data_IF_883275237857
#
_entry.id   IF_883275237857
#
_cell.length_a   1.000
_cell.length_b   1.000
_cell.length_c   1.000
_cell.angle_alpha   90.00
_cell.angle_beta   90.00
_cell.angle_gamma   90.00
#
_symmetry.space_group_name_H-M   'P 1'
#
loop_
_entity.id
_entity.type
_entity.pdbx_description
1 polymer ?
#
# COMPACT_ATOMS: atom_id res chain seq x y z
N UNK A 1 28.41 43.62 -10.87
CA UNK A 1 27.16 43.42 -10.23
C UNK A 1 26.43 45.10 -10.19
N UNK A 2 25.14 44.85 -11.27
CA UNK A 2 24.60 46.39 -11.11
C UNK A 2 23.11 46.16 -9.95
N UNK A 3 23.29 47.20 -9.37
CA UNK A 3 22.07 47.25 -7.97
C UNK A 3 20.84 47.14 -8.59
N UNK A 4 20.52 47.67 -10.11
CA UNK A 4 19.12 47.47 -10.39
C UNK A 4 18.51 46.09 -10.60
N UNK A 5 19.39 45.06 -10.65
CA UNK A 5 18.53 43.81 -11.21
C UNK A 5 18.20 43.07 -9.23
N UNK A 6 18.09 43.83 -8.92
CA UNK A 6 17.60 43.63 -7.60
C UNK A 6 16.52 44.33 -6.96
N UNK A 7 15.95 45.43 -7.69
CA UNK A 7 15.17 46.20 -7.82
C UNK A 7 13.82 45.34 -8.09
N UNK A 8 14.38 44.35 -9.31
CA UNK A 8 12.79 44.10 -10.61
C UNK A 8 12.71 42.88 -10.27
N UNK A 9 12.95 42.27 -8.81
CA UNK A 9 12.76 40.71 -8.50
C UNK A 9 12.77 40.18 -9.36
N UNK A 10 13.92 40.25 -10.43
CA UNK A 10 14.54 39.41 -11.16
C UNK A 10 16.31 38.63 -10.31
N UNK A 11 15.76 37.99 -9.50
CA UNK A 11 16.61 36.91 -8.91
C UNK A 11 16.88 36.08 -9.88
N UNK A 12 18.37 35.55 -9.67
CA UNK A 12 19.05 34.33 -10.62
C UNK A 12 18.92 33.25 -10.19
N UNK A 13 17.84 33.14 -9.68
CA UNK A 13 16.90 31.88 -8.88
C UNK A 13 15.81 31.48 -9.84
N UNK A 14 16.29 30.63 -10.94
CA UNK A 14 14.98 29.59 -11.41
C UNK A 14 14.22 29.55 -10.96
N UNK A 15 12.56 29.57 -11.23
CA UNK A 15 11.68 28.68 -10.91
C UNK A 15 11.91 26.78 -10.32
N UNK A 16 11.08 26.39 -9.53
CA UNK A 16 11.53 24.89 -8.71
C UNK A 16 11.27 24.45 -10.31
N UNK A 17 10.44 24.88 -10.89
CA UNK A 17 10.23 23.52 -12.33
C UNK A 17 11.97 23.85 -13.28
N UNK A 18 12.62 24.80 -12.99
CA UNK A 18 13.61 25.28 -13.89
C UNK A 18 14.44 24.35 -13.11
N UNK A 19 14.49 23.96 -11.86
CA UNK A 19 15.25 23.80 -10.81
C UNK A 19 15.34 21.53 -11.47
N UNK A 20 14.00 21.80 -11.49
CA UNK A 20 13.50 19.76 -11.59
C UNK A 20 14.44 19.75 -13.03
N UNK A 21 13.87 20.60 -14.45
CA UNK A 21 14.70 20.39 -15.18
C UNK A 21 16.02 19.95 -15.08
N UNK A 22 16.94 20.90 -14.60
CA UNK A 22 17.99 21.09 -14.20
C UNK A 22 18.84 19.96 -13.25
N UNK A 23 17.59 19.51 -12.49
CA UNK A 23 17.95 17.87 -11.76
C UNK A 23 18.58 16.69 -12.69
N UNK A 24 16.89 16.66 -13.75
CA UNK A 24 16.85 15.88 -14.58
C UNK A 24 18.78 15.93 -15.98
N UNK A 25 18.33 17.23 -15.76
CA UNK A 25 19.89 16.71 -17.26
C UNK A 25 21.15 16.67 -15.88
N UNK A 26 21.66 17.11 -14.79
CA UNK A 26 22.34 16.63 -13.82
C UNK A 26 22.88 15.42 -13.56
N UNK A 27 21.05 14.49 -13.57
CA UNK A 27 21.41 13.10 -13.49
C UNK A 27 21.72 12.59 -14.87
N UNK A 28 21.49 12.76 -15.95
CA UNK A 28 22.04 12.74 -17.19
C UNK A 28 23.40 12.53 -17.53
N UNK A 29 24.14 13.39 -16.78
CA UNK A 29 25.52 13.57 -16.74
C UNK A 29 25.93 13.11 -15.79
N UNK A 30 25.56 12.41 -14.71
CA UNK A 30 26.15 11.33 -13.77
C UNK A 30 26.50 12.45 -12.48
N UNK A 31 25.67 13.49 -12.20
CA UNK A 31 26.33 14.74 -11.86
C UNK A 31 25.17 14.85 -10.51
N UNK A 32 25.62 13.94 -9.42
CA UNK A 32 24.23 13.40 -8.41
C UNK A 32 24.59 14.49 -7.45
N UNK A 33 25.98 14.89 -7.53
CA UNK A 33 25.82 16.46 -5.89
C UNK A 33 25.49 17.10 -6.36
N UNK A 34 25.50 18.17 -7.53
CA UNK A 34 24.95 19.12 -8.56
C UNK A 34 23.63 19.00 -8.24
N UNK A 35 22.91 17.72 -8.69
CA UNK A 35 21.99 17.87 -8.90
C UNK A 35 21.11 17.25 -7.48
N UNK A 36 21.66 17.28 -6.06
CA UNK A 36 21.08 17.43 -4.66
C UNK A 36 20.93 19.08 -4.32
N UNK A 37 22.75 19.40 -4.78
CA UNK A 37 22.72 20.68 -5.20
C UNK A 37 21.50 21.60 -5.11
N UNK A 38 20.94 21.05 -6.54
CA UNK A 38 20.07 22.23 -7.00
C UNK A 38 18.52 21.57 -6.18
N UNK A 39 18.33 20.19 -5.54
CA UNK A 39 17.17 20.01 -4.98
C UNK A 39 17.25 20.89 -3.82
N UNK A 40 17.90 21.14 -2.73
CA UNK A 40 18.09 22.12 -1.99
C UNK A 40 17.87 23.68 -2.23
N UNK A 41 17.33 23.95 -3.11
CA UNK A 41 17.33 25.20 -3.30
C UNK A 41 15.57 25.60 -3.65
N UNK A 42 15.07 23.99 -3.98
CA UNK A 42 13.41 23.87 -4.52
C UNK A 42 12.51 24.56 -3.09
N UNK A 43 11.73 25.14 -3.20
CA UNK A 43 10.80 25.95 -2.19
C UNK A 43 9.44 25.16 -1.66
N UNK A 44 8.85 24.39 -3.18
CA UNK A 44 7.58 23.73 -2.30
C UNK A 44 7.55 22.13 -2.26
N UNK A 45 7.12 21.81 -1.59
CA UNK A 45 7.27 20.20 -1.43
C UNK A 45 6.90 19.54 -1.95
N UNK A 46 5.58 19.49 -3.21
CA UNK A 46 5.45 19.09 -4.05
C UNK A 46 6.69 18.78 -4.66
N UNK A 47 7.46 19.99 -5.50
CA UNK A 47 8.73 20.08 -6.67
C UNK A 47 9.81 19.38 -5.71
N UNK A 48 9.80 19.51 -3.98
CA UNK A 48 10.83 18.97 -3.76
C UNK A 48 10.74 17.37 -3.29
N UNK A 49 9.24 17.22 -3.47
CA UNK A 49 9.08 15.64 -3.32
C UNK A 49 9.31 14.73 -5.03
N UNK A 50 8.95 15.79 -5.76
CA UNK A 50 9.37 15.32 -7.03
C UNK A 50 10.88 15.23 -7.54
N UNK A 51 11.44 16.13 -7.34
CA UNK A 51 13.57 16.19 -7.41
C UNK A 51 13.83 15.20 -6.41
N UNK A 52 13.48 15.03 -5.39
CA UNK A 52 13.60 13.62 -4.39
C UNK A 52 13.76 12.62 -4.94
N UNK A 53 12.63 12.31 -5.68
CA UNK A 53 12.32 10.70 -6.14
C UNK A 53 12.67 10.87 -7.62
N UNK A 54 13.20 11.56 -8.33
CA UNK A 54 14.16 11.58 -9.65
C UNK A 54 15.24 10.83 -8.91
N UNK A 55 16.20 11.84 -7.81
CA UNK A 55 17.43 11.64 -7.34
C UNK A 55 17.36 9.71 -7.01
N UNK A 56 16.33 9.70 -5.81
CA UNK A 56 16.52 8.03 -5.73
C UNK A 56 16.13 7.19 -6.74
N UNK A 57 15.21 7.25 -7.92
CA UNK A 57 15.13 6.09 -9.27
C UNK A 57 16.19 6.59 -9.96
N UNK A 58 17.22 7.44 -9.90
CA UNK A 58 18.53 7.01 -10.77
C UNK A 58 19.79 6.51 -9.65
N UNK A 59 19.21 6.80 -8.20
CA UNK A 59 20.43 5.68 -7.48
C UNK A 59 20.21 4.47 -7.42
N UNK A 60 18.61 4.65 -7.38
CA UNK A 60 18.33 3.10 -7.44
C UNK A 60 18.89 2.35 -8.64
N UNK A 61 18.93 2.97 -9.73
CA UNK A 61 19.04 2.45 -11.17
C UNK A 61 20.78 2.38 -11.58
N UNK A 62 21.62 2.98 -10.75
CA UNK A 62 22.79 3.36 -10.70
C UNK A 62 23.66 2.10 -11.08
N UNK A 63 25.06 2.40 -11.58
CA UNK A 63 26.07 1.04 -11.36
C UNK A 63 27.08 1.92 -10.66
N UNK A 64 26.99 2.98 -9.66
CA UNK A 64 27.85 3.32 -8.59
C UNK A 64 28.09 2.49 -7.56
N UNK A 65 29.51 2.12 -6.96
CA UNK A 65 29.74 1.42 -5.52
C UNK A 65 28.57 1.72 -4.45
N UNK A 66 28.19 0.44 -3.59
CA UNK A 66 27.66 0.76 -2.54
C UNK A 66 27.63 1.50 -2.14
N UNK A 67 29.07 2.32 -1.46
CA UNK A 67 29.46 3.12 -0.77
C UNK A 67 28.95 4.55 -1.11
N UNK A 68 29.07 4.88 -2.45
CA UNK A 68 28.60 6.05 -3.17
C UNK A 68 27.22 6.26 -2.63
N UNK A 69 26.25 5.18 -3.26
CA UNK A 69 25.20 5.14 -3.34
C UNK A 69 24.75 5.98 -1.37
N UNK A 70 24.93 5.07 -0.64
CA UNK A 70 25.05 4.95 0.67
C UNK A 70 25.16 6.25 1.07
N UNK A 71 26.27 6.70 0.55
CA UNK A 71 26.46 8.66 0.83
C UNK A 71 25.46 9.05 0.34
N UNK A 72 24.89 9.02 -0.94
CA UNK A 72 24.13 9.77 -0.90
C UNK A 72 22.84 10.09 -0.79
N UNK A 73 22.36 8.54 -0.57
CA UNK A 73 20.98 8.34 0.43
C UNK A 73 21.22 8.96 1.59
N UNK A 74 21.96 9.37 1.95
CA UNK A 74 21.98 9.71 3.67
C UNK A 74 22.02 11.26 3.60
N UNK A 75 22.62 11.85 2.59
CA UNK A 75 22.13 13.27 2.21
C UNK A 75 21.22 13.41 2.14
N UNK A 76 20.09 13.07 0.86
CA UNK A 76 18.80 13.20 0.92
C UNK A 76 17.58 12.72 2.03
N UNK A 77 18.09 12.13 2.93
CA UNK A 77 17.60 11.79 4.78
C UNK A 77 16.86 13.09 5.03
N UNK A 78 18.00 13.97 4.86
CA UNK A 78 17.25 15.24 5.84
C UNK A 78 16.77 16.05 5.18
N UNK A 79 17.08 16.26 3.60
CA UNK A 79 16.18 16.80 3.14
C UNK A 79 14.41 16.73 2.41
N UNK A 80 14.48 15.19 2.53
CA UNK A 80 13.38 14.39 2.65
C UNK A 80 12.50 14.65 3.64
N UNK A 81 13.11 14.60 5.11
CA UNK A 81 12.56 15.22 6.68
C UNK A 81 11.97 16.41 6.72
N UNK A 82 12.66 17.38 5.63
CA UNK A 82 12.27 18.73 6.22
C UNK A 82 10.42 19.19 4.61
N UNK A 83 10.01 18.11 4.29
CA UNK A 83 8.80 17.95 3.47
C UNK A 83 7.76 18.39 4.62
N UNK A 84 6.93 19.10 4.28
CA UNK A 84 5.41 19.17 5.65
C UNK A 84 4.87 17.85 5.26
N UNK A 85 4.92 17.20 3.92
CA UNK A 85 3.65 16.27 4.19
C UNK A 85 4.49 14.77 4.60
N UNK A 86 3.53 14.58 5.30
CA UNK A 86 3.34 13.05 6.00
C UNK A 86 3.54 12.02 4.89
N UNK A 87 2.77 12.63 4.31
CA UNK A 87 2.89 10.80 2.89
C UNK A 87 4.11 11.00 1.89
N UNK A 88 3.93 12.40 1.63
CA UNK A 88 5.54 12.69 0.66
C UNK A 88 6.58 12.01 1.37
N UNK A 89 6.79 12.53 2.91
CA UNK A 89 7.86 11.69 3.52
C UNK A 89 7.96 10.07 3.91
N UNK A 90 6.61 9.92 4.11
CA UNK A 90 6.85 7.98 3.79
C UNK A 90 7.08 7.26 2.55
N UNK A 91 6.68 8.07 1.55
CA UNK A 91 6.52 7.15 0.12
C UNK A 91 8.18 7.47 0.11
N UNK A 92 8.83 8.78 0.14
CA UNK A 92 10.07 8.47 -0.33
C UNK A 92 11.30 8.23 0.58
N UNK A 93 10.73 7.71 1.88
CA UNK A 93 11.60 7.10 2.95
C UNK A 93 11.65 5.45 2.91
N UNK A 94 10.61 5.13 1.83
CA UNK A 94 10.45 3.66 1.19
C UNK A 94 11.50 3.67 0.44
N UNK A 95 11.12 4.65 -0.58
CA UNK A 95 11.90 4.66 -2.03
C UNK A 95 13.42 4.13 -1.38
N UNK A 96 14.08 5.32 -0.67
CA UNK A 96 15.29 5.17 0.15
C UNK A 96 15.68 3.78 0.80
N UNK A 97 14.47 3.10 1.54
CA UNK A 97 14.79 1.93 1.95
C UNK A 97 14.89 1.04 0.90
N UNK A 98 14.07 0.82 -0.12
CA UNK A 98 14.40 0.00 -1.15
C UNK A 98 15.53 -0.12 -1.85
N UNK A 99 16.13 1.51 -1.83
CA UNK A 99 17.59 1.60 -2.39
C UNK A 99 18.94 1.46 -1.08
N UNK A 100 18.71 1.42 -0.32
CA UNK A 100 19.34 0.83 1.15
C UNK A 100 19.92 -0.80 0.51
N UNK A 101 18.68 -1.52 0.32
CA UNK A 101 18.46 -2.65 0.02
C UNK A 101 18.91 -3.17 -0.83
N UNK A 102 19.04 -2.62 -2.25
CA UNK A 102 19.73 -2.83 -2.88
C UNK A 102 21.04 -2.84 -3.24
N UNK A 103 21.36 -2.24 -2.72
CA UNK A 103 23.18 -2.14 -2.39
C UNK A 103 23.70 -2.70 -1.12
N UNK A 104 22.72 -3.80 -0.40
CA UNK A 104 22.94 -4.62 0.56
C UNK A 104 23.47 -3.61 2.31
N UNK A 105 22.91 -2.70 2.09
CA UNK A 105 22.70 -1.67 3.46
C UNK A 105 21.73 -1.84 4.12
N UNK A 106 21.26 -3.06 4.77
CA UNK A 106 19.83 -3.51 5.84
C UNK A 106 19.89 -2.91 6.83
N UNK A 107 20.63 -2.61 7.55
CA UNK A 107 20.57 -1.92 8.69
C UNK A 107 19.96 -0.56 8.62
N UNK A 108 20.63 0.44 7.58
CA UNK A 108 20.11 1.92 7.03
C UNK A 108 18.67 1.54 6.47
N UNK A 109 18.47 0.61 5.67
CA UNK A 109 17.33 0.03 4.86
C UNK A 109 15.90 -0.10 5.99
N UNK A 110 16.38 -1.07 7.32
CA UNK A 110 15.50 -0.94 7.99
C UNK A 110 14.56 0.20 8.79
N UNK A 111 15.89 1.35 9.00
CA UNK A 111 15.62 2.02 9.78
C UNK A 111 15.00 3.08 8.85
N UNK A 112 14.94 3.07 7.65
CA UNK A 112 14.22 4.25 6.82
C UNK A 112 12.56 3.50 6.35
N UNK A 113 12.84 2.53 6.75
CA UNK A 113 11.13 1.13 6.42
C UNK A 113 10.59 1.88 7.27
N UNK A 114 11.18 1.31 8.34
CA UNK A 114 10.50 1.84 9.59
C UNK A 114 10.02 3.06 10.01
N UNK A 115 10.74 3.99 9.64
CA UNK A 115 9.96 5.69 9.51
C UNK A 115 9.30 5.66 8.78
N UNK A 116 9.38 5.26 7.76
CA UNK A 116 8.02 5.15 6.30
C UNK A 116 6.79 4.66 7.04
N UNK A 117 7.00 3.62 7.41
CA UNK A 117 5.68 2.88 8.13
C UNK A 117 4.89 3.70 9.29
N UNK A 118 5.61 4.20 9.94
CA UNK A 118 5.40 5.15 11.41
C UNK A 118 4.58 6.58 10.67
N UNK A 119 5.24 7.01 9.38
CA UNK A 119 4.93 8.22 9.01
C UNK A 119 3.50 7.76 8.23
N UNK A 120 3.34 6.89 6.75
CA UNK A 120 2.31 6.12 6.67
C UNK A 120 1.08 6.08 7.75
N UNK A 121 1.41 5.37 8.57
CA UNK A 121 0.31 5.59 9.92
C UNK A 121 -0.52 7.15 9.83
N UNK A 122 0.02 7.77 9.90
CA UNK A 122 -0.95 9.02 9.94
C UNK A 122 -1.50 10.30 8.53
N UNK A 123 -0.53 9.02 7.97
CA UNK A 123 -0.83 9.46 6.03
C UNK A 123 -2.26 9.20 5.70
N UNK A 124 -2.80 7.75 6.58
CA UNK A 124 -3.94 6.88 5.80
C UNK A 124 -3.20 5.44 5.16
N UNK A 125 -4.12 4.56 5.38
CA UNK A 125 -3.65 3.28 5.18
C UNK A 125 -3.81 3.02 3.53
N UNK A 126 -3.63 3.59 2.30
CA UNK A 126 -3.21 3.49 1.12
C UNK A 126 -1.97 3.74 1.12
N UNK A 127 -1.13 4.42 1.82
CA UNK A 127 0.38 4.86 1.75
C UNK A 127 0.79 3.50 1.95
N UNK A 128 0.52 3.03 3.21
CA UNK A 128 1.11 1.96 3.90
C UNK A 128 0.85 0.54 2.62
N UNK A 129 -0.63 0.64 1.83
CA UNK A 129 -0.49 -0.45 0.81
C UNK A 129 0.51 -0.06 -0.10
N UNK A 130 0.52 1.07 -0.66
CA UNK A 130 1.82 1.73 -1.78
C UNK A 130 2.59 1.24 -1.33
N UNK A 131 3.48 1.51 -0.24
CA UNK A 131 4.81 0.71 0.19
C UNK A 131 5.13 -0.59 -0.03
N UNK A 132 3.73 -1.39 0.76
CA UNK A 132 4.10 -3.05 0.85
C UNK A 132 3.86 -3.37 -1.02
N UNK A 133 3.65 -2.58 -1.52
CA UNK A 133 3.00 -3.12 -2.65
C UNK A 133 4.46 -3.20 -3.79
N UNK A 134 5.11 -1.74 -3.30
CA UNK A 134 6.39 -1.11 -3.82
C UNK A 134 7.72 -2.32 -3.83
N UNK A 135 7.55 -2.73 -2.43
CA UNK A 135 8.36 -3.69 -1.71
C UNK A 135 8.32 -4.80 -2.15
N UNK A 136 6.96 -5.37 -2.54
CA UNK A 136 6.92 -6.95 -3.53
C UNK A 136 7.51 -6.79 -4.80
N UNK A 137 6.89 -5.53 -5.30
CA UNK A 137 7.39 -5.72 -7.07
C UNK A 137 8.89 -5.72 -7.35
N UNK A 138 9.39 -4.84 -6.16
CA UNK A 138 11.46 -4.71 -6.16
C UNK A 138 11.55 -6.25 -5.71
N UNK A 139 11.01 -6.86 -5.68
CA UNK A 139 11.75 -8.70 -4.80
C UNK A 139 11.85 -8.71 -3.42
N UNK A 140 11.33 -7.51 -2.37
CA UNK A 140 12.14 -7.35 -1.43
C UNK A 140 11.08 -7.64 -0.46
N UNK A 141 10.62 -9.25 -0.63
CA UNK A 141 9.27 -9.99 -0.01
C UNK A 141 9.82 -10.03 1.34
N UNK A 142 10.81 -10.23 1.88
CA UNK A 142 10.99 -10.26 3.35
C UNK A 142 10.91 -8.87 4.09
N UNK A 143 11.51 -8.13 3.36
CA UNK A 143 10.99 -6.56 3.90
C UNK A 143 10.02 -6.06 4.08
N UNK A 144 8.77 -6.63 2.98
CA UNK A 144 7.50 -6.72 3.12
C UNK A 144 6.61 -7.02 3.95
N UNK A 145 7.27 -8.35 4.81
CA UNK A 145 6.80 -9.45 5.82
C UNK A 145 7.44 -8.35 7.35
N UNK A 146 8.24 -7.63 7.09
CA UNK A 146 8.81 -6.76 8.12
C UNK A 146 8.32 -5.60 8.27
N UNK A 147 7.87 -5.29 7.39
CA UNK A 147 7.08 -4.07 7.22
C UNK A 147 5.34 -4.56 8.05
N UNK A 148 4.62 -5.25 7.67
CA UNK A 148 3.53 -6.08 7.96
C UNK A 148 4.12 -6.20 9.52
N UNK A 149 5.18 -6.91 10.09
CA UNK A 149 5.38 -7.36 11.71
C UNK A 149 5.29 -5.88 12.62
N UNK A 150 5.66 -4.12 11.67
CA UNK A 150 5.47 -2.99 12.52
C UNK A 150 4.14 -2.33 12.46
N UNK A 151 3.22 -3.37 11.66
CA UNK A 151 1.91 -2.51 11.81
C UNK A 151 1.20 -3.95 13.11
N UNK A 152 0.24 -2.35 14.26
CA UNK A 152 0.43 -3.16 15.54
C UNK A 152 -0.86 -3.25 15.35
N UNK A 153 -2.15 -2.95 14.77
CA UNK A 153 -3.48 -3.18 14.33
C UNK A 153 -4.13 -4.07 13.80
N UNK A 154 -4.32 -5.51 14.71
CA UNK A 154 -5.16 -6.45 13.69
C UNK A 154 -5.85 -6.54 12.50
N UNK A 155 -6.73 -5.30 13.00
CA UNK A 155 -7.71 -5.12 11.74
C UNK A 155 -7.60 -4.41 10.65
N UNK A 156 -6.37 -3.60 10.48
CA UNK A 156 -5.66 -2.98 9.63
C UNK A 156 -4.41 -4.56 9.14
N UNK A 157 -4.38 -4.87 9.76
CA UNK A 157 -3.20 -6.00 8.98
C UNK A 157 -4.03 -6.75 7.81
N UNK A 158 -5.23 -7.50 8.52
CA UNK A 158 -6.76 -7.95 7.72
C UNK A 158 -7.22 -6.77 6.53
N UNK A 159 -6.92 -5.41 6.56
CA UNK A 159 -7.09 -4.84 5.70
C UNK A 159 -6.13 -4.84 4.54
N UNK A 160 -4.92 -4.82 5.05
CA UNK A 160 -3.62 -5.03 3.95
C UNK A 160 -3.74 -6.34 3.62
N UNK A 161 -4.07 -6.96 4.01
CA UNK A 161 -3.85 -8.49 3.78
C UNK A 161 -4.55 -8.32 2.50
N UNK A 162 -5.79 -7.94 2.13
CA UNK A 162 -7.11 -8.19 1.44
C UNK A 162 -6.81 -6.92 0.31
N UNK A 163 -6.09 -5.92 0.25
CA UNK A 163 -5.49 -5.36 -0.69
C UNK A 163 -4.15 -6.42 -1.32
N UNK A 164 -3.37 -6.85 -0.76
CA UNK A 164 -2.33 -7.77 -1.49
C UNK A 164 -2.87 -9.01 -1.74
N UNK A 165 -3.97 -9.43 -1.52
CA UNK A 165 -4.65 -10.32 -2.38
C UNK A 165 -4.94 -10.29 -3.47
N UNK A 166 -5.84 -8.85 -3.70
CA UNK A 166 -6.49 -8.65 -4.63
C UNK A 166 -5.06 -8.38 -6.15
N UNK A 167 -3.71 -7.28 -5.44
CA UNK A 167 -2.84 -7.27 -5.86
C UNK A 167 -1.68 -8.86 -6.53
N UNK A 168 -1.54 -9.63 -5.68
CA UNK A 168 -1.37 -10.85 -6.31
C UNK A 168 -2.12 -11.72 -6.99
N UNK A 169 -3.74 -11.37 -6.99
CA UNK A 169 -4.26 -12.04 -8.07
C UNK A 169 -4.51 -11.40 -9.57
N UNK A 170 -4.25 -9.96 -9.60
CA UNK A 170 -3.80 -9.29 -10.49
C UNK A 170 -2.76 -9.69 -11.34
N UNK A 171 -1.81 -10.04 -10.61
CA UNK A 171 -0.45 -11.00 -10.99
C UNK A 171 -0.64 -12.14 -11.54
N UNK A 172 -1.48 -13.11 -11.33
CA UNK A 172 -1.73 -14.01 -11.59
C UNK A 172 -0.95 -15.89 -10.44
N UNK A 173 -1.23 -14.57 -9.33
CA UNK A 173 0.10 -15.68 -8.39
C UNK A 173 -0.79 -15.97 -7.71
N UNK A 174 -1.78 -16.95 -7.91
CA UNK A 174 -3.06 -17.56 -7.24
C UNK A 174 -2.67 -18.28 -5.85
N UNK A 175 -1.43 -19.01 -5.92
CA UNK A 175 -1.31 -19.69 -4.73
C UNK A 175 -0.35 -18.67 -3.59
N UNK A 176 -0.09 -17.35 -3.76
CA UNK A 176 0.11 -16.31 -2.74
C UNK A 176 -1.48 -15.84 -2.30
N UNK A 177 -1.76 -15.48 -3.22
CA UNK A 177 -3.47 -15.26 -3.23
C UNK A 177 -4.47 -16.69 -2.17
N UNK A 178 -4.29 -17.77 -2.07
CA UNK A 178 -4.57 -18.65 -0.99
C UNK A 178 -3.86 -18.20 0.06
N UNK A 179 -2.84 -18.30 0.24
CA UNK A 179 -2.04 -17.47 1.62
C UNK A 179 -2.63 -16.49 1.90
N UNK A 180 -2.65 -15.67 1.25
CA UNK A 180 -3.45 -14.63 2.14
C UNK A 180 -4.31 -14.28 2.36
N UNK A 181 -5.40 -15.45 1.95
CA UNK A 181 -6.77 -15.27 2.31
C UNK A 181 -6.82 -16.38 3.54
N UNK A 182 -5.58 -17.36 3.87
CA UNK A 182 -6.01 -17.98 5.10
C UNK A 182 -5.36 -17.20 6.51
N UNK A 183 -4.39 -15.76 6.19
CA UNK A 183 -3.92 -15.27 7.00
C UNK A 183 -4.60 -14.24 7.46
N UNK A 184 -5.74 -13.93 6.82
CA UNK A 184 -6.40 -13.01 6.60
C UNK A 184 -7.20 -13.66 8.09
N UNK A 185 -7.66 -13.14 9.57
CA UNK A 185 -7.93 -13.40 10.78
C UNK A 185 -9.54 -13.23 10.82
N UNK A 186 -10.31 -11.73 10.61
CA UNK A 186 -11.30 -11.05 10.13
C UNK A 186 -11.94 -11.84 9.78
N UNK A 187 -13.54 -12.54 9.43
CA UNK A 187 -13.85 -13.27 8.50
C UNK A 187 -14.78 -12.01 7.71
N UNK A 188 -15.25 -10.70 8.30
CA UNK A 188 -15.49 -9.71 7.18
C UNK A 188 -14.69 -9.59 6.32
N UNK A 189 -13.47 -8.86 6.38
CA UNK A 189 -12.52 -9.04 5.65
C UNK A 189 -11.77 -9.87 4.50
N UNK A 190 -11.83 -11.22 5.24
CA UNK A 190 -11.85 -12.68 3.74
C UNK A 190 -12.44 -12.70 3.05
N UNK A 191 -14.50 -12.55 3.17
CA UNK A 191 -15.23 -12.36 2.91
C UNK A 191 -15.20 -10.88 1.61
N UNK A 192 -15.03 -9.95 2.33
CA UNK A 192 -14.79 -8.81 0.94
C UNK A 192 -13.56 -9.18 -0.05
N UNK A 193 -12.41 -9.78 0.72
CA UNK A 193 -11.28 -10.18 -0.72
C UNK A 193 -11.78 -10.88 -1.45
N UNK A 194 -12.04 -12.10 -1.12
CA UNK A 194 -13.10 -13.09 -2.10
C UNK A 194 -14.44 -12.31 -3.24
N UNK A 195 -14.96 -11.77 -2.34
CA UNK A 195 -16.30 -10.72 -3.13
C UNK A 195 -15.12 -9.98 -4.21
N UNK A 196 -14.02 -9.28 -4.31
CA UNK A 196 -13.41 -8.33 -5.01
C UNK A 196 -12.97 -9.14 -5.84
N UNK A 197 -11.88 -10.63 -5.83
CA UNK A 197 -11.93 -11.23 -6.87
C UNK A 197 -12.38 -11.82 -7.55
N UNK A 198 -13.88 -11.92 -7.10
CA UNK A 198 -14.99 -11.90 -7.88
C UNK A 198 -15.40 -11.32 -8.76
N UNK A 199 -15.62 -10.11 -8.70
CA UNK A 199 -15.43 -8.63 -9.37
C UNK A 199 -14.36 -8.60 -10.25
N UNK A 200 -13.31 -8.85 -10.28
CA UNK A 200 -11.95 -9.01 -10.96
C UNK A 200 -12.34 -9.57 -12.10
N UNK A 201 -12.53 -10.88 -11.58
CA UNK A 201 -12.35 -12.30 -12.29
C UNK A 201 -14.09 -12.41 -13.45
N UNK A 202 -14.90 -11.51 -12.80
CA UNK A 202 -16.31 -11.64 -13.57
C UNK A 202 -16.28 -11.10 -14.84
N UNK A 203 -15.13 -10.54 -15.55
CA UNK A 203 -15.10 -9.95 -17.16
C UNK A 203 -14.34 -10.86 -17.58
N UNK A 204 -13.71 -11.99 -17.16
CA UNK A 204 -12.33 -12.83 -17.46
C UNK A 204 -12.73 -14.42 -17.03
N UNK A 205 -13.34 -14.74 -16.82
CA UNK A 205 -13.74 -16.15 -16.02
C UNK A 205 -14.85 -16.02 -15.05
N UNK A 206 -16.35 -16.17 -15.68
CA UNK A 206 -17.14 -16.25 -14.76
C UNK A 206 -17.30 -17.32 -14.02
N UNK A 207 -17.16 -18.50 -14.70
CA UNK A 207 -17.43 -20.07 -13.48
C UNK A 207 -16.44 -19.72 -12.96
N UNK A 208 -15.33 -19.05 -12.69
CA UNK A 208 -14.85 -18.78 -11.79
C UNK A 208 -15.03 -18.02 -10.78
N UNK A 209 -15.39 -16.71 -11.68
CA UNK A 209 -16.22 -15.78 -10.58
C UNK A 209 -16.69 -16.33 -9.32
N UNK A 210 -17.52 -17.48 -10.03
CA UNK A 210 -19.05 -17.76 -9.19
C UNK A 210 -18.71 -18.85 -8.32
N UNK A 211 -17.33 -19.46 -8.69
CA UNK A 211 -16.68 -20.24 -7.41
C UNK A 211 -16.10 -19.22 -6.25
N UNK A 212 -15.33 -18.44 -6.57
CA UNK A 212 -15.11 -17.21 -5.48
C UNK A 212 -15.97 -16.59 -4.88
N UNK A 213 -17.33 -16.64 -5.54
CA UNK A 213 -18.51 -16.32 -5.05
C UNK A 213 -18.98 -17.28 -3.68
N UNK A 214 -19.26 -18.11 -4.41
CA UNK A 214 -19.88 -19.58 -3.67
C UNK A 214 -18.91 -19.43 -1.76
N UNK A 215 -17.46 -19.21 -2.26
CA UNK A 215 -16.57 -19.54 -1.17
C UNK A 215 -16.84 -18.03 -0.25
N UNK A 216 -17.13 -17.29 -0.87
CA UNK A 216 -17.52 -15.96 0.15
C UNK A 216 -18.50 -15.53 0.66
N UNK A 217 -19.73 -16.41 0.25
CA UNK A 217 -21.31 -17.02 0.79
C UNK A 217 -21.12 -17.43 1.86
N UNK A 218 -20.39 -19.22 1.55
CA UNK A 218 -20.07 -19.82 2.92
C UNK A 218 -18.80 -19.21 3.78
N UNK A 219 -18.20 -18.16 3.69
CA UNK A 219 -17.57 -17.38 4.78
C UNK A 219 -18.69 -16.02 5.55
N UNK A 220 -19.30 -15.42 4.71
CA UNK A 220 -20.07 -15.11 5.07
C UNK A 220 -21.27 -15.73 6.08
N UNK A 221 -21.77 -17.05 6.18
CA UNK A 221 -23.00 -17.59 6.63
C UNK A 221 -21.99 -17.63 8.00
N UNK A 222 -20.90 -17.95 8.24
CA UNK A 222 -19.82 -18.39 9.69
C UNK A 222 -19.56 -16.76 10.27
N UNK A 223 -20.05 -15.44 10.04
CA UNK A 223 -20.26 -14.37 10.77
C UNK A 223 -21.29 -14.39 11.74
N UNK A 224 -20.57 -14.24 12.93
CA UNK A 224 -21.31 -14.00 14.11
C UNK A 224 -22.18 -12.84 14.26
N UNK A 225 -21.68 -11.24 13.77
CA UNK A 225 -22.28 -10.40 13.63
C UNK A 225 -23.20 -10.25 12.80
N UNK A 226 -24.72 -10.09 13.00
CA UNK A 226 -25.93 -10.72 11.92
C UNK A 226 -26.13 -9.35 11.13
N UNK A 227 -25.94 -8.21 11.71
CA UNK A 227 -26.29 -7.47 10.82
C UNK A 227 -25.14 -7.03 9.33
N UNK A 228 -23.49 -7.29 9.97
CA UNK A 228 -22.75 -7.38 9.18
C UNK A 228 -22.59 -9.20 8.36
N UNK A 229 -23.17 -9.94 8.93
CA UNK A 229 -23.41 -11.06 8.03
C UNK A 229 -24.47 -10.47 6.94
N UNK A 230 -25.79 -10.31 7.19
CA UNK A 230 -26.68 -10.07 6.16
C UNK A 230 -26.54 -9.31 5.19
N UNK A 231 -25.66 -8.07 5.76
CA UNK A 231 -25.25 -6.96 4.95
C UNK A 231 -24.44 -7.76 3.65
N UNK A 232 -23.86 -8.10 4.11
CA UNK A 232 -22.77 -9.15 3.09
C UNK A 232 -23.55 -10.30 1.92
N UNK A 233 -24.00 -11.40 2.57
CA UNK A 233 -25.26 -11.99 1.82
C UNK A 233 -25.78 -11.18 0.96
N UNK A 234 -26.88 -9.82 1.10
CA UNK A 234 -27.12 -9.51 0.16
C UNK A 234 -25.73 -9.02 -0.81
N UNK A 235 -25.16 -8.41 -1.02
CA UNK A 235 -24.05 -7.52 -1.66
C UNK A 235 -23.65 -9.19 -2.12
N UNK A 236 -23.39 -9.84 -2.07
CA UNK A 236 -22.84 -11.62 -2.43
C UNK A 236 -24.03 -12.25 -3.27
N UNK A 237 -25.01 -12.17 -3.04
CA UNK A 237 -26.13 -12.73 -3.70
C UNK A 237 -26.76 -12.00 -5.00
N UNK A 238 -26.70 -10.55 -4.90
CA UNK A 238 -26.82 -9.46 -5.95
C UNK A 238 -25.62 -9.51 -6.94
N UNK A 239 -24.40 -9.84 -7.00
CA UNK A 239 -23.74 -9.62 -7.96
C UNK A 239 -23.35 -11.64 -7.99
N UNK A 240 -23.50 -12.32 -7.17
CA UNK A 240 -24.21 -13.59 -8.08
C UNK A 240 -25.30 -13.70 -8.80
N UNK A 241 -26.45 -12.89 -8.73
CA UNK A 241 -27.81 -13.01 -9.65
C UNK A 241 -27.34 -11.92 -10.97
N UNK A 242 -26.15 -10.91 -10.44
CA UNK A 242 -26.07 -10.53 -12.10
C UNK A 242 -24.85 -11.50 -13.15
N UNK A 243 -24.34 -12.63 -12.55
CA UNK A 243 -23.05 -13.43 -12.93
C UNK A 243 -24.31 -14.95 -13.26
N UNK A 244 -25.82 -14.94 -12.57
CA UNK A 244 -26.35 -16.00 -13.09
C UNK A 244 -27.54 -15.86 -14.24
N UNK A 245 -27.91 -14.31 -14.34
CA UNK A 245 -29.50 -14.23 -14.83
C UNK A 245 -30.09 -14.29 -13.86
N UNK A 246 -30.14 -15.13 -12.34
CA UNK A 246 -31.34 -15.66 -11.46
C UNK A 246 -31.44 -14.68 -10.31
N UNK A 247 -32.27 -14.35 -10.23
CA UNK A 247 -32.36 -13.66 -9.57
C UNK A 247 -32.82 -13.73 -7.85
N UNK A 248 -32.32 -13.75 -6.96
CA UNK A 248 -31.96 -14.21 -5.47
C UNK A 248 -33.22 -13.71 -4.96
N UNK A 249 -34.11 -13.98 -4.09
CA UNK A 249 -35.36 -13.44 -3.87
C UNK A 249 -34.70 -13.16 -2.22
N UNK A 250 -34.32 -11.88 -1.52
CA UNK A 250 -34.71 -11.39 -0.26
C UNK A 250 -35.18 -12.61 1.34
N UNK A 251 -36.02 -13.04 0.83
CA UNK A 251 -36.32 -14.29 1.72
C UNK A 251 -35.58 -16.01 1.86
N UNK A 252 -35.55 -15.83 0.71
CA UNK A 252 -34.16 -17.33 0.93
C UNK A 252 -32.89 -16.73 1.83
N UNK A 253 -32.62 -15.24 1.15
CA UNK A 253 -30.93 -15.15 2.08
C UNK A 253 -31.67 -15.25 3.56
N UNK A 254 -32.91 -14.55 3.67
CA UNK A 254 -33.08 -14.56 5.02
C UNK A 254 -33.02 -15.75 6.01
N UNK A 255 -33.32 -16.55 5.51
CA UNK A 255 -33.56 -17.86 6.02
C UNK A 255 -32.00 -18.60 6.42
N UNK A 256 -30.99 -18.28 5.23
CA UNK A 256 -29.64 -18.64 5.64
C UNK A 256 -29.35 -17.72 6.66
N UNK A 257 -29.75 -16.43 6.83
CA UNK A 257 -29.45 -15.54 8.10
C UNK A 257 -30.08 -16.01 9.67
N UNK A 258 -30.34 -16.62 9.57
CA UNK A 258 -30.87 -17.25 11.33
C UNK A 258 -29.64 -17.79 11.89
N UNK A 259 -30.14 -17.39 13.04
CA UNK A 259 -29.23 -18.26 14.17
C UNK A 259 -28.33 -19.16 13.93
N UNK A 260 -27.37 -20.03 14.29
CA UNK A 260 -27.36 -21.56 14.66
C UNK A 260 -28.21 -21.85 15.89
N UNK A 261 -28.90 -22.95 15.44
CA UNK A 261 -29.32 -23.73 16.45
C UNK A 261 -28.52 -24.06 17.26
N UNK A 262 -28.03 -23.02 18.54
CA UNK A 262 -27.78 -23.14 20.09
C UNK A 262 -29.22 -24.56 20.55
N UNK A 263 -28.97 -26.02 19.94
CA UNK A 263 -29.26 -26.60 20.98
C UNK A 263 -28.65 -26.55 22.32
N UNK A 264 -29.07 -26.52 23.86
CA UNK A 264 -28.54 -26.81 24.92
C UNK A 264 -28.96 -25.98 25.84
N UNK A 265 -29.87 -26.41 26.25
CA UNK A 265 -30.37 -26.20 28.26
C UNK A 265 -30.79 -24.34 28.42
N UNK A 266 -31.05 -23.75 28.24
CA UNK A 266 -31.59 -22.97 29.87
C UNK A 266 -31.95 -23.81 30.70
N UNK A 267 -31.48 -24.44 31.33
CA UNK A 267 -31.56 -25.18 32.92
C UNK A 267 -29.95 -24.60 33.46
N UNK A 268 -30.29 -23.91 34.35
CA UNK A 268 -29.74 -23.80 35.60
C UNK A 268 -29.58 -22.49 36.10
N UNK A 269 -30.28 -22.28 37.41
CA UNK A 269 -30.25 -21.60 38.21
C UNK A 269 -28.73 -21.58 38.79
N UNK A 270 -28.68 -20.48 39.81
CA UNK A 270 -27.87 -19.94 40.96
C UNK A 270 -25.98 -19.85 40.29
N UNK A 271 -26.15 -19.09 41.08
CA UNK A 271 -24.93 -18.66 42.04
C UNK A 271 -24.04 -18.13 41.65
N UNK A 272 -23.61 -17.03 41.56
CA UNK A 272 -22.06 -15.88 41.75
C UNK A 272 -21.30 -15.27 41.44
#
# INVERSE_FOLDING_TARGET
>A
MKPLEKLFGLSDEGSDLDRLEKIDELLDAGEIEGAIAELEKIRKDENLYVGAKMIVKHLFNSELSPNEVVGYLKTLIPIVNSLSSWRYRATLLADIAMAFYRVGDDFNGDLALKTAINLAYNSGEEVLVEILRELIRNGFLEKGAYAFSLVKDRKRIDFLLSQLAEFFYLYGDYEKVQKVLSAIEDPFYRVITLYRLALLEAPRDRDKALALLEKAIDNAEKIENRHARLELLIKLNDLKAELTGEGVRLVDILKRSSPPEYGGNADNEDQY
#
